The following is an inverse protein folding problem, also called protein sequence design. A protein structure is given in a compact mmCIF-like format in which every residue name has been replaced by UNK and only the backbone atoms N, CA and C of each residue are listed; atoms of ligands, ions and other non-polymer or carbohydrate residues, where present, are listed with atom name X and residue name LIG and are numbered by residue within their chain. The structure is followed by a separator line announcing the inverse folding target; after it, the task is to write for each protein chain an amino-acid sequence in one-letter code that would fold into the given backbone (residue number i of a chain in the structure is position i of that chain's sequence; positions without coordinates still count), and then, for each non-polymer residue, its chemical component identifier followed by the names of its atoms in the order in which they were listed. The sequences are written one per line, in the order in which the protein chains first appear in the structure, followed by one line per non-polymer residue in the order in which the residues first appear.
data_IF_370315946865
#
_entry.id   IF_370315946865
#
_cell.length_a   1.000
_cell.length_b   1.000
_cell.length_c   1.000
_cell.angle_alpha   90.00
_cell.angle_beta   90.00
_cell.angle_gamma   90.00
#
_symmetry.space_group_name_H-M   'P 1'
#
loop_
_entity.id
_entity.type
_entity.pdbx_description
1 polymer ?
#
# COMPACT_ATOMS: atom_id res chain seq x y z
N UNK A 1 3.36 23.28 -17.21
CA UNK A 1 4.04 22.38 -15.72
C UNK A 1 4.08 20.81 -15.93
N UNK A 2 5.24 19.95 -15.88
CA UNK A 2 5.38 18.63 -16.12
C UNK A 2 4.39 18.23 -15.03
N UNK A 3 3.63 17.27 -15.37
CA UNK A 3 2.82 16.12 -14.83
C UNK A 3 3.86 15.31 -13.80
N UNK A 4 3.77 15.14 -12.22
CA UNK A 4 4.93 14.47 -11.89
C UNK A 4 4.56 12.64 -12.48
N UNK A 5 5.52 12.18 -12.36
CA UNK A 5 5.40 11.00 -13.17
C UNK A 5 5.32 9.81 -12.16
N UNK A 6 4.70 8.83 -12.13
CA UNK A 6 4.89 7.97 -10.55
C UNK A 6 4.11 8.02 -9.44
N UNK A 7 4.37 7.12 -8.29
CA UNK A 7 3.45 7.23 -7.22
C UNK A 7 4.06 8.19 -6.13
N UNK A 8 3.26 9.35 -5.66
CA UNK A 8 4.21 10.20 -4.32
C UNK A 8 3.13 10.25 -3.31
N UNK A 9 3.77 9.86 -2.08
CA UNK A 9 3.12 10.03 -1.22
C UNK A 9 2.78 10.97 -0.46
N UNK A 10 2.05 11.97 -0.24
CA UNK A 10 2.17 13.18 0.27
C UNK A 10 2.10 13.24 1.57
N UNK A 11 1.02 12.46 2.44
CA UNK A 11 0.91 13.13 3.95
C UNK A 11 0.28 11.17 4.69
N UNK A 12 0.64 11.36 5.50
CA UNK A 12 -0.16 9.66 6.21
C UNK A 12 -0.65 10.43 7.21
N UNK A 13 -2.17 10.24 7.29
CA UNK A 13 -3.16 10.78 8.71
C UNK A 13 -4.07 9.48 9.72
N UNK A 14 -3.80 9.41 10.78
CA UNK A 14 -4.04 8.87 11.90
C UNK A 14 -5.10 9.47 12.31
N UNK A 15 -6.30 9.18 11.98
CA UNK A 15 -7.45 10.03 12.32
C UNK A 15 -7.95 9.23 13.82
N UNK A 16 -7.61 9.91 14.91
CA UNK A 16 -7.99 9.17 16.12
C UNK A 16 -9.14 9.60 16.86
N UNK A 17 -9.23 8.92 18.27
CA UNK A 17 -10.64 9.61 18.82
C UNK A 17 -10.88 10.62 19.59
N UNK A 18 -9.28 11.31 20.20
CA UNK A 18 -9.31 12.26 20.22
C UNK A 18 -8.65 13.66 19.44
N UNK A 19 -7.54 12.70 18.69
CA UNK A 19 -6.79 14.09 17.97
C UNK A 19 -6.30 13.00 17.01
N UNK A 20 -5.87 13.87 15.73
CA UNK A 20 -5.75 13.24 14.34
C UNK A 20 -4.02 13.18 14.82
N UNK A 21 -3.29 12.50 14.23
CA UNK A 21 -1.65 12.58 13.70
C UNK A 21 -1.66 12.67 12.55
N UNK A 22 -0.75 13.38 11.84
CA UNK A 22 -0.25 13.48 10.51
C UNK A 22 1.47 13.33 10.36
N UNK A 23 1.51 12.83 9.33
CA UNK A 23 3.52 12.65 8.91
C UNK A 23 3.22 13.43 7.64
N UNK A 24 3.46 14.96 7.12
CA UNK A 24 3.62 14.72 5.49
C UNK A 24 5.15 14.41 4.99
N UNK A 25 4.57 13.90 3.66
CA UNK A 25 6.00 14.15 3.13
C UNK A 25 6.26 14.98 1.93
N UNK A 26 7.66 14.68 1.68
CA UNK A 26 8.10 16.13 0.65
C UNK A 26 8.71 15.33 -0.40
N UNK A 27 8.86 16.29 -1.57
CA UNK A 27 10.20 15.19 -2.77
C UNK A 27 11.17 15.79 -2.04
N UNK A 28 12.07 14.77 -2.06
CA UNK A 28 13.76 14.40 -1.74
C UNK A 28 13.75 13.59 -0.66
N UNK A 29 14.70 13.20 -0.04
CA UNK A 29 15.09 11.66 1.03
C UNK A 29 14.35 12.12 2.44
N UNK A 30 13.28 11.13 3.11
CA UNK A 30 13.22 11.74 4.26
C UNK A 30 14.07 10.50 5.05
N UNK A 31 14.58 11.20 6.42
CA UNK A 31 15.02 10.67 7.05
C UNK A 31 14.33 10.42 8.23
N UNK A 32 13.84 9.54 8.98
CA UNK A 32 12.98 9.15 10.09
C UNK A 32 13.86 8.54 11.18
N UNK A 33 14.41 9.25 11.92
CA UNK A 33 14.98 8.83 13.53
C UNK A 33 14.77 9.10 14.91
N UNK A 34 15.38 8.44 15.77
CA UNK A 34 14.61 8.90 17.10
C UNK A 34 15.01 7.44 17.82
N UNK A 35 14.93 7.36 19.03
CA UNK A 35 14.83 5.93 20.29
C UNK A 35 14.17 4.71 19.45
N UNK A 36 14.83 3.87 19.56
CA UNK A 36 14.15 2.78 19.63
C UNK A 36 12.53 2.27 20.16
N UNK A 37 11.60 1.46 19.37
CA UNK A 37 10.13 1.29 19.99
C UNK A 37 9.23 2.72 19.63
N UNK A 38 9.80 4.17 19.17
CA UNK A 38 9.35 5.13 19.01
C UNK A 38 8.11 5.48 17.62
N UNK A 39 7.88 4.11 17.11
CA UNK A 39 6.50 4.18 16.45
C UNK A 39 7.65 4.55 14.79
N UNK A 40 8.30 4.55 14.40
CA UNK A 40 9.56 4.65 13.13
C UNK A 40 8.80 3.49 12.25
N UNK A 41 8.53 2.61 12.44
CA UNK A 41 8.73 1.37 11.74
C UNK A 41 7.15 1.29 10.85
N UNK A 42 6.44 1.80 12.54
CA UNK A 42 4.96 1.91 12.18
C UNK A 42 4.08 2.37 11.26
N UNK A 43 5.04 4.01 10.86
CA UNK A 43 4.75 4.85 9.96
C UNK A 43 4.92 3.93 8.16
N UNK A 44 6.05 3.13 8.32
CA UNK A 44 6.06 2.26 7.10
C UNK A 44 5.23 1.20 6.86
N UNK A 45 5.30 0.54 8.11
CA UNK A 45 4.08 -0.78 8.07
C UNK A 45 2.19 0.10 7.82
N UNK A 46 1.91 1.22 8.13
CA UNK A 46 0.82 1.87 7.83
C UNK A 46 0.97 1.47 6.37
N UNK A 47 1.91 2.63 6.19
CA UNK A 47 2.00 3.27 4.83
C UNK A 47 1.81 1.84 3.74
N UNK A 48 2.25 1.05 3.70
CA UNK A 48 2.15 -0.71 3.16
C UNK A 48 0.80 -1.46 3.12
N UNK A 49 0.37 -1.03 4.66
CA UNK A 49 -0.92 -1.33 4.89
C UNK A 49 -2.18 -0.81 3.71
N UNK A 50 -1.67 0.56 3.79
CA UNK A 50 -2.75 1.37 3.55
C UNK A 50 -2.61 1.44 1.53
N UNK A 51 -1.35 0.78 0.76
CA UNK A 51 -1.17 0.53 -0.26
C UNK A 51 -1.93 -0.48 -0.57
N UNK A 52 -2.14 -1.26 -0.15
CA UNK A 52 -2.91 -2.95 -0.61
C UNK A 52 -2.49 -4.03 0.48
N UNK A 53 -1.91 -4.15 1.61
CA UNK A 53 -1.36 -4.66 2.67
C UNK A 53 -2.63 -5.50 3.07
N UNK A 54 -2.49 -6.73 3.43
CA UNK A 54 -3.69 -7.83 4.08
C UNK A 54 -3.91 -7.29 5.27
N UNK A 55 -2.90 -7.03 5.96
CA UNK A 55 -2.97 -6.97 7.65
C UNK A 55 -1.63 -5.68 8.13
N UNK A 56 -2.17 -4.96 8.94
CA UNK A 56 -0.70 -4.25 9.72
C UNK A 56 -0.70 -4.60 10.77
N UNK A 57 0.83 -5.08 11.99
CA UNK A 57 0.96 -4.73 13.25
C UNK A 57 0.71 -3.53 13.74
N UNK A 58 -0.28 -3.04 14.24
CA UNK A 58 -0.01 -1.91 15.10
C UNK A 58 0.25 -2.02 16.66
N UNK A 59 1.55 -0.89 16.74
CA UNK A 59 1.67 -0.69 18.57
C UNK A 59 0.52 -0.18 19.49
N UNK A 60 0.77 -0.57 20.49
CA UNK A 60 -0.17 -0.47 21.85
C UNK A 60 -0.54 1.29 21.81
N UNK A 61 0.39 2.15 21.21
CA UNK A 61 -0.37 3.85 21.29
C UNK A 61 -1.22 4.04 20.22
N UNK A 62 -0.51 3.45 18.69
CA UNK A 62 -1.44 3.58 17.54
C UNK A 62 -2.93 2.84 18.18
N UNK A 63 -2.66 1.44 18.46
CA UNK A 63 -4.27 0.76 18.75
C UNK A 63 -4.90 1.36 19.80
N UNK A 64 -4.60 2.08 20.77
CA UNK A 64 -5.47 2.41 21.40
C UNK A 64 -6.30 3.79 21.42
N UNK A 65 -5.05 5.08 20.27
CA UNK A 65 -5.47 6.10 19.73
C UNK A 65 -6.31 6.64 18.65
N UNK A 66 -5.89 5.59 17.47
CA UNK A 66 -6.48 5.53 16.46
C UNK A 66 -7.67 4.64 15.75
N UNK A 67 -8.37 5.40 14.97
CA UNK A 67 -9.65 4.99 14.40
C UNK A 67 -9.49 3.74 13.00
N UNK A 68 -8.78 4.99 11.86
CA UNK A 68 -8.74 4.51 10.71
C UNK A 68 -7.17 5.69 10.58
N UNK A 69 -7.03 5.01 8.95
CA UNK A 69 -6.11 5.92 8.56
C UNK A 69 -6.38 6.68 7.32
N UNK A 70 -5.61 7.65 6.82
CA UNK A 70 -5.88 8.33 5.49
C UNK A 70 -4.96 8.39 4.97
N UNK A 71 -4.38 8.24 3.82
CA UNK A 71 -2.75 8.36 2.89
C UNK A 71 -2.84 8.92 1.47
N UNK A 72 -2.99 10.05 1.62
CA UNK A 72 -2.91 11.14 0.71
C UNK A 72 -1.83 10.78 -0.43
N UNK A 73 -2.07 10.82 -1.46
CA UNK A 73 -1.17 10.14 -2.61
C UNK A 73 -1.31 11.56 -3.81
N UNK A 74 -0.31 11.33 -4.57
CA UNK A 74 -0.09 12.16 -6.08
C UNK A 74 0.14 10.98 -6.83
N UNK A 75 -0.67 10.27 -7.86
CA UNK A 75 -0.08 9.62 -9.02
C UNK A 75 -0.10 10.05 -10.33
N UNK A 76 0.49 10.17 -10.58
CA UNK A 76 0.96 10.85 -12.44
C UNK A 76 0.19 12.23 -12.45
N UNK A 77 0.30 13.31 -11.72
CA UNK A 77 -0.43 14.36 -11.24
C UNK A 77 -1.90 14.62 -10.66
N UNK A 78 -2.47 13.14 -10.88
CA UNK A 78 -3.73 13.34 -9.72
C UNK A 78 -4.01 12.66 -8.76
N UNK A 79 -4.81 13.60 -7.56
CA UNK A 79 -4.52 13.44 -6.11
C UNK A 79 -5.82 12.67 -5.60
N UNK A 80 -5.07 11.06 -4.57
CA UNK A 80 -5.82 10.52 -4.18
C UNK A 80 -6.11 10.38 -2.75
N UNK A 81 -6.72 9.97 -1.94
CA UNK A 81 -6.71 10.05 -0.92
C UNK A 81 -7.46 9.12 -0.44
N UNK A 82 -6.97 7.92 0.18
CA UNK A 82 -7.34 6.10 0.15
C UNK A 82 -7.54 6.02 1.83
N UNK A 83 -8.79 5.81 2.36
CA UNK A 83 -9.44 5.80 3.82
C UNK A 83 -9.22 4.28 4.00
N UNK A 84 -8.57 3.87 5.02
CA UNK A 84 -9.01 2.34 5.79
C UNK A 84 -8.67 2.08 6.42
N UNK A 85 -10.17 1.15 7.31
CA UNK A 85 -9.97 0.91 8.82
C UNK A 85 -8.54 -0.10 8.80
N UNK A 86 -7.98 0.41 10.34
CA UNK A 86 -7.22 -0.42 10.91
C UNK A 86 -7.23 -1.74 11.56
N UNK A 87 -8.63 -2.08 11.73
CA UNK A 87 -8.75 -3.46 12.63
C UNK A 87 -9.68 -3.96 11.63
N UNK A 88 -10.77 -3.84 10.92
CA UNK A 88 -11.51 -4.54 10.13
C UNK A 88 -11.03 -4.84 8.67
N UNK A 89 -9.62 -5.50 8.46
CA UNK A 89 -9.24 -6.16 7.29
C UNK A 89 -9.85 -6.10 6.10
N UNK A 90 -11.27 -6.80 6.01
CA UNK A 90 -12.20 -7.03 5.45
C UNK A 90 -13.10 -5.86 4.63
N UNK A 91 -13.02 -4.70 5.68
CA UNK A 91 -13.76 -3.42 5.11
C UNK A 91 -13.67 -3.30 3.98
N UNK A 92 -14.59 -2.25 3.03
CA UNK A 92 -14.10 -1.73 1.76
C UNK A 92 -12.65 -0.60 1.95
N UNK A 93 -12.33 -0.42 1.18
CA UNK A 93 -11.08 0.69 1.22
C UNK A 93 -11.81 1.67 0.36
N UNK A 94 -12.28 3.49 1.13
CA UNK A 94 -12.84 3.83 0.29
C UNK A 94 -11.62 5.03 -0.51
N UNK A 95 -11.57 5.35 -1.62
CA UNK A 95 -11.03 6.12 -2.57
C UNK A 95 -11.32 7.27 -2.56
N UNK A 96 -10.59 8.36 -2.80
CA UNK A 96 -11.51 9.58 -3.07
C UNK A 96 -10.55 10.31 -3.98
N UNK A 97 -11.12 11.41 -5.08
CA UNK A 97 -10.47 11.87 -6.02
C UNK A 97 -9.92 12.97 -5.66
N UNK A 98 -9.46 13.35 -4.21
CA UNK A 98 -9.05 14.86 -4.13
C UNK A 98 -8.02 14.64 -3.16
N UNK A 99 -7.51 16.26 -2.86
CA UNK A 99 -6.40 15.97 -1.76
C UNK A 99 -7.14 15.92 -0.01
N UNK A 100 -6.90 16.07 1.06
CA UNK A 100 -7.18 15.52 2.19
C UNK A 100 -8.13 16.55 2.39
N UNK A 101 -7.67 17.87 2.38
CA UNK A 101 -8.45 18.93 2.53
C UNK A 101 -10.18 18.97 2.06
N UNK A 102 -9.90 18.70 0.90
CA UNK A 102 -11.56 18.49 -0.23
C UNK A 102 -12.12 17.48 0.52
N UNK A 103 -11.71 16.63 1.03
CA UNK A 103 -12.78 15.11 1.28
C UNK A 103 -13.85 15.10 2.30
N UNK A 104 -13.94 15.71 2.47
CA UNK A 104 -15.55 16.09 2.69
C UNK A 104 -16.10 16.80 1.52
N UNK A 105 -15.98 16.88 0.83
CA UNK A 105 -16.84 17.71 -0.26
C UNK A 105 -16.53 16.94 -1.54
N UNK A 106 -16.22 15.31 -1.45
CA UNK A 106 -16.21 14.33 -2.48
C UNK A 106 -16.62 13.15 -1.92
N UNK A 107 -17.56 12.54 -2.61
CA UNK A 107 -18.12 11.20 -2.61
C UNK A 107 -16.79 9.75 -2.65
N UNK A 108 -16.71 9.20 -1.80
CA UNK A 108 -15.32 7.68 -2.20
C UNK A 108 -16.06 7.33 -3.15
N UNK A 109 -15.31 6.26 -3.67
CA UNK A 109 -15.48 5.32 -4.91
C UNK A 109 -14.93 3.98 -3.51
N UNK A 110 -15.64 2.83 -3.53
CA UNK A 110 -14.97 1.66 -2.39
C UNK A 110 -14.51 0.74 -3.40
N UNK A 111 -13.57 0.41 -2.83
CA UNK A 111 -12.92 -1.35 -3.65
C UNK A 111 -12.32 -1.91 -2.37
N UNK A 112 -12.40 -3.47 -2.91
CA UNK A 112 -11.87 -4.15 -1.81
C UNK A 112 -10.82 -4.53 -1.56
N UNK A 113 -10.81 -4.87 -0.09
CA UNK A 113 -8.73 -4.57 0.33
C UNK A 113 -7.91 -5.57 -0.57
N UNK A 114 -8.78 -6.46 -0.48
CA UNK A 114 -7.17 -7.60 -1.16
C UNK A 114 -8.27 -8.24 -2.62
N UNK A 115 -6.95 -8.19 -3.44
CA UNK A 115 -7.28 -8.28 -5.05
C UNK A 115 -7.78 -9.99 -4.79
N UNK A 116 -8.09 -10.99 -3.79
CA UNK A 116 -8.45 -12.37 -4.01
C UNK A 116 -10.13 -12.10 -3.68
N UNK A 117 -10.61 -11.29 -3.28
CA UNK A 117 -11.93 -10.77 -3.05
C UNK A 117 -12.50 -9.92 -4.19
N UNK A 118 -11.43 -9.37 -5.14
CA UNK A 118 -12.31 -9.26 -6.08
C UNK A 118 -13.19 -9.28 -7.26
N UNK A 119 -14.29 -8.75 -7.95
CA UNK A 119 -15.37 -9.63 -8.41
C UNK A 119 -15.15 -8.78 -10.05
N UNK A 120 -15.88 -9.04 -10.81
CA UNK A 120 -16.08 -8.30 -12.23
C UNK A 120 -16.95 -6.79 -12.15
N UNK A 121 -17.46 -7.01 -11.23
CA UNK A 121 -18.20 -5.32 -11.23
C UNK A 121 -17.65 -4.30 -9.70
N UNK A 122 -16.67 -5.20 -8.89
CA UNK A 122 -15.64 -4.34 -7.80
C UNK A 122 -14.58 -4.66 -8.03
N UNK A 123 -13.60 -3.46 -8.45
CA UNK A 123 -12.01 -3.98 -8.34
C UNK A 123 -11.33 -3.71 -6.98
N UNK A 124 -9.95 -4.22 -7.04
CA UNK A 124 -9.49 -4.36 -5.77
C UNK A 124 -8.43 -3.19 -5.69
N UNK A 125 -8.33 -2.60 -4.15
CA UNK A 125 -7.01 -1.31 -4.20
C UNK A 125 -6.04 -1.46 -5.05
N UNK A 126 -5.66 -2.61 -4.90
CA UNK A 126 -3.92 -2.53 -5.87
C UNK A 126 -4.61 -2.72 -7.24
N UNK A 127 -5.23 -3.26 -7.60
CA UNK A 127 -5.97 -3.05 -9.25
C UNK A 127 -6.13 -1.72 -9.10
N UNK A 128 -7.01 -0.84 -8.83
CA UNK A 128 -6.99 0.78 -9.04
C UNK A 128 -5.66 1.30 -8.72
N UNK A 129 -4.53 1.59 -7.80
CA UNK A 129 -3.04 1.83 -7.78
C UNK A 129 -2.57 1.37 -9.27
N UNK A 130 -2.53 -0.01 -9.73
CA UNK A 130 -1.48 -0.48 -10.70
C UNK A 130 -2.10 0.54 -11.89
N UNK A 131 -3.34 0.57 -11.97
CA UNK A 131 -4.52 1.39 -13.35
C UNK A 131 -4.04 2.60 -13.14
N UNK A 132 -4.33 3.38 -12.20
CA UNK A 132 -3.64 5.01 -11.86
C UNK A 132 -1.90 5.22 -12.47
N UNK A 133 -1.35 4.23 -12.22
CA UNK A 133 0.01 4.17 -12.97
C UNK A 133 0.31 3.96 -13.89
N UNK A 134 -0.52 3.25 -15.03
CA UNK A 134 -0.62 3.25 -15.83
C UNK A 134 0.58 1.98 -16.00
N UNK A 135 0.38 1.27 -15.38
CA UNK A 135 1.16 -0.27 -15.71
C UNK A 135 0.14 -0.93 -16.16
N UNK A 136 1.37 -1.79 -17.21
CA UNK A 136 0.14 -3.39 -17.81
C UNK A 136 -0.16 -4.33 -16.68
N UNK A 137 -1.41 -4.46 -16.76
CA UNK A 137 -2.45 -5.33 -16.38
C UNK A 137 -1.73 -6.75 -16.95
N UNK A 138 -0.95 -7.07 -16.47
CA UNK A 138 0.31 -8.38 -16.56
C UNK A 138 -0.67 -9.59 -15.92
N UNK A 139 -0.92 -10.74 -16.57
CA UNK A 139 -1.69 -11.97 -16.04
C UNK A 139 -0.63 -12.86 -16.12
N UNK A 140 -0.22 -13.59 -14.94
CA UNK A 140 0.78 -14.52 -14.96
C UNK A 140 -0.02 -15.48 -14.25
N UNK A 141 1.01 -17.12 -15.35
CA UNK A 141 -0.46 -17.98 -14.62
C UNK A 141 0.70 -18.50 -13.62
N UNK A 142 0.21 -18.71 -12.49
CA UNK A 142 0.82 -19.47 -11.45
C UNK A 142 1.82 -20.28 -11.39
N UNK A 143 1.43 -21.72 -12.59
CA UNK A 143 1.93 -22.91 -12.83
C UNK A 143 2.23 -22.90 -14.78
N UNK A 144 3.67 -22.30 -15.16
CA UNK A 144 3.37 -22.53 -16.38
C UNK A 144 3.12 -24.15 -16.91
N UNK A 145 4.07 -24.63 -16.18
CA UNK A 145 3.56 -26.39 -16.86
C UNK A 145 2.18 -27.00 -16.49
N UNK A 146 0.99 -26.06 -15.79
CA UNK A 146 -0.52 -27.02 -15.86
C UNK A 146 -1.13 -26.62 -16.84
N UNK A 147 -2.05 -27.23 -17.43
CA UNK A 147 -2.94 -26.93 -18.10
C UNK A 147 -3.88 -26.26 -17.63
N UNK A 148 -4.43 -26.46 -16.62
CA UNK A 148 -5.35 -24.96 -15.36
C UNK A 148 -4.63 -24.96 -14.81
N UNK A 149 -3.89 -23.27 -15.22
CA UNK A 149 -3.86 -22.61 -14.01
C UNK A 149 -4.21 -21.81 -13.66
N UNK A 150 -4.43 -21.07 -12.80
CA UNK A 150 -4.88 -19.76 -12.13
C UNK A 150 -4.43 -19.05 -12.08
N UNK A 151 -4.57 -17.46 -12.86
CA UNK A 151 -3.68 -16.37 -13.66
C UNK A 151 -3.82 -15.12 -12.23
N UNK A 152 -2.05 -15.49 -11.22
CA UNK A 152 -2.03 -14.27 -10.71
C UNK A 152 -1.86 -13.12 -11.25
N UNK A 153 -2.61 -11.64 -11.08
CA UNK A 153 -2.33 -10.42 -11.31
C UNK A 153 -1.36 -10.02 -10.50
N UNK A 154 -0.67 -9.15 -11.14
CA UNK A 154 0.16 -8.12 -10.77
C UNK A 154 -0.02 -7.18 -9.48
N UNK A 155 0.31 -7.55 -8.29
CA UNK A 155 0.10 -5.94 -7.67
C UNK A 155 0.74 -5.14 -7.15
N UNK A 156 0.70 -4.22 -6.66
CA UNK A 156 1.49 -3.01 -6.01
C UNK A 156 2.38 -3.93 -4.87
N UNK A 157 2.10 -4.89 -4.32
CA UNK A 157 2.62 -5.24 -3.34
C UNK A 157 4.04 -6.03 -3.50
N UNK A 158 3.65 -6.52 -5.55
CA UNK A 158 5.02 -7.45 -6.05
C UNK A 158 5.99 -6.14 -6.33
N UNK A 159 5.43 -4.85 -6.71
CA UNK A 159 6.57 -3.59 -6.94
C UNK A 159 7.05 -3.33 -5.43
N UNK A 160 6.18 -3.15 -4.36
CA UNK A 160 6.67 -2.98 -3.18
C UNK A 160 8.03 -3.64 -2.89
N UNK A 161 7.84 -4.90 -3.35
CA UNK A 161 9.19 -6.17 -2.42
C UNK A 161 10.50 -5.58 -3.07
N UNK A 162 10.19 -4.72 -4.20
CA UNK A 162 11.50 -4.14 -4.58
C UNK A 162 11.50 -2.40 -4.08
N UNK A 163 10.96 -2.05 -3.55
CA UNK A 163 11.29 -1.01 -3.01
C UNK A 163 11.37 -0.56 -1.09
N UNK A 164 11.05 -1.89 -0.68
CA UNK A 164 10.99 -1.33 0.70
C UNK A 164 12.16 -2.29 1.14
N UNK A 165 12.99 -2.21 2.05
CA UNK A 165 14.11 -2.64 2.62
C UNK A 165 13.57 -2.99 4.17
N UNK A 166 13.24 -4.03 4.82
CA UNK A 166 13.24 -4.10 6.01
C UNK A 166 14.89 -3.98 6.87
N UNK A 167 14.87 -3.90 7.94
CA UNK A 167 16.08 -3.46 8.54
C UNK A 167 16.50 -5.47 8.76
N UNK A 168 15.69 -6.17 9.40
CA UNK A 168 15.63 -7.32 9.70
C UNK A 168 16.28 -8.54 8.28
N UNK A 169 16.04 -7.87 7.21
CA UNK A 169 16.08 -8.33 5.96
C UNK A 169 17.70 -8.02 5.45
N UNK A 170 18.36 -6.80 6.07
CA UNK A 170 19.61 -6.64 5.73
C UNK A 170 20.55 -7.07 6.78
N UNK A 171 20.24 -7.70 7.76
CA UNK A 171 20.90 -8.08 8.98
C UNK A 171 21.30 -9.42 8.71
N UNK A 172 20.29 -10.32 7.31
CA UNK A 172 20.26 -11.45 7.22
C UNK A 172 21.71 -11.61 6.32
N UNK A 173 21.94 -12.90 5.91
CA UNK A 173 23.23 -13.52 5.19
C UNK A 173 22.14 -13.66 4.07
N UNK A 174 21.06 -13.75 3.49
CA UNK A 174 20.11 -13.56 2.41
C UNK A 174 19.47 -12.42 1.85
N UNK A 175 19.74 -11.12 2.49
CA UNK A 175 18.96 -9.96 1.95
C UNK A 175 19.47 -9.38 0.71
N UNK A 176 19.74 -9.92 -0.38
CA UNK A 176 19.88 -10.28 -2.08
C UNK A 176 18.97 -11.52 -2.69
N UNK A 177 18.23 -12.32 -1.68
CA UNK A 177 17.70 -13.39 -2.50
C UNK A 177 19.17 -14.40 -3.22
N UNK A 178 20.22 -13.84 -2.56
CA UNK A 178 21.33 -14.62 -3.54
C UNK A 178 21.04 -16.11 -2.70
N UNK A 179 20.67 -17.04 -3.86
CA UNK A 179 20.78 -18.24 -3.34
C UNK A 179 19.45 -18.79 -3.18
N UNK A 180 18.58 -18.12 -3.33
CA UNK A 180 17.04 -18.27 -4.09
C UNK A 180 17.14 -18.58 -5.79
N UNK A 181 17.59 -19.85 -6.09
CA UNK A 181 17.05 -20.17 -7.79
C UNK A 181 15.90 -19.84 -7.84
N UNK A 182 15.25 -19.14 -8.36
CA UNK A 182 14.10 -19.22 -9.18
C UNK A 182 13.87 -20.53 -10.14
N UNK A 183 13.30 -21.64 -9.14
CA UNK A 183 12.88 -22.65 -9.61
C UNK A 183 11.93 -22.27 -10.62
N UNK A 184 12.06 -22.63 -11.99
CA UNK A 184 11.48 -22.37 -13.26
C UNK A 184 11.45 -24.35 -12.92
N UNK A 185 10.47 -24.82 -12.40
CA UNK A 185 10.69 -26.40 -12.32
C UNK A 185 9.45 -26.70 -13.54
N UNK A 186 10.01 -26.59 -14.90
CA UNK A 186 9.18 -27.13 -15.81
C UNK A 186 9.17 -28.79 -15.30
N UNK A 187 8.55 -29.56 -14.87
CA UNK A 187 7.92 -30.57 -14.79
C UNK A 187 5.92 -30.51 -15.48
#
# INVERSE_FOLDING_TARGET
MSKSKGLLIKQLILVGYRKNYSVPFYPGVHIIYGDADTGKSSILRIIYYMLGGKQVKLDEEVSSSVSYAVLELDINGSHFCIVRDLYNYNKDVEVYRCTYEKIKEHYPEKFFSSISQSTLEKKSLSSFIINELNFPSVEIKQAPSKDISETARLSILDLFKYMYLNQDDVGSTHMLNIGNYVCSGIV
#
